data_IF_095262202248
#
_entry.id   IF_095262202248
#
_cell.length_a   1.000
_cell.length_b   1.000
_cell.length_c   1.000
_cell.angle_alpha   90.00
_cell.angle_beta   90.00
_cell.angle_gamma   90.00
#
_symmetry.space_group_name_H-M   'P 1'
#
loop_
_entity.id
_entity.type
_entity.pdbx_description
1 polymer ?
#
# COMPACT_ATOMS: atom_id res chain seq x y z
N UNK A 1 16.36 -12.90 -26.12
CA UNK A 1 15.01 -14.22 -25.87
C UNK A 1 15.10 -14.12 -24.44
N UNK A 2 16.03 -14.43 -23.39
CA UNK A 2 16.42 -15.40 -22.36
C UNK A 2 15.94 -14.15 -20.98
N UNK A 3 16.41 -13.34 -21.27
CA UNK A 3 15.63 -11.95 -20.13
C UNK A 3 14.21 -11.61 -20.34
N UNK A 4 13.51 -11.78 -22.00
CA UNK A 4 12.60 -11.76 -21.50
C UNK A 4 11.39 -12.94 -20.88
N UNK A 5 11.54 -13.85 -21.39
CA UNK A 5 11.87 -15.63 -20.23
C UNK A 5 11.68 -15.08 -18.87
N UNK A 6 12.95 -14.85 -18.07
CA UNK A 6 13.13 -14.48 -17.08
C UNK A 6 11.71 -13.48 -16.66
N UNK A 7 11.36 -12.34 -17.18
CA UNK A 7 10.65 -11.48 -16.59
C UNK A 7 9.20 -11.97 -16.69
N UNK A 8 8.13 -12.63 -17.50
CA UNK A 8 7.25 -13.28 -17.85
C UNK A 8 7.51 -14.61 -16.36
N UNK A 9 8.29 -14.72 -16.29
CA UNK A 9 8.14 -15.86 -15.04
C UNK A 9 8.55 -15.17 -13.36
N UNK A 10 9.01 -13.97 -13.59
CA UNK A 10 8.76 -13.31 -12.46
C UNK A 10 7.40 -12.62 -12.11
N UNK A 11 6.97 -12.08 -13.41
CA UNK A 11 5.67 -11.33 -13.19
C UNK A 11 5.02 -12.50 -13.02
N UNK A 12 4.29 -13.44 -13.44
CA UNK A 12 3.43 -14.85 -13.24
C UNK A 12 3.84 -15.11 -11.29
N UNK A 13 4.89 -15.26 -11.40
CA UNK A 13 4.69 -15.65 -9.88
C UNK A 13 4.90 -14.13 -8.65
N UNK A 14 4.90 -13.44 -9.09
CA UNK A 14 4.85 -11.99 -7.73
C UNK A 14 3.68 -10.98 -8.30
N UNK A 15 2.86 -11.08 -9.09
CA UNK A 15 1.43 -10.22 -10.15
C UNK A 15 0.67 -10.65 -8.28
N UNK A 16 0.26 -11.43 -7.98
CA UNK A 16 -0.86 -11.53 -6.88
C UNK A 16 -0.27 -10.88 -5.37
N UNK A 17 1.36 -11.18 -5.16
CA UNK A 17 1.91 -10.62 -4.20
C UNK A 17 1.98 -8.84 -4.34
N UNK A 18 2.63 -8.74 -5.74
CA UNK A 18 2.48 -6.82 -5.83
C UNK A 18 1.00 -6.66 -5.68
N UNK A 19 -0.10 -7.15 -6.31
CA UNK A 19 -1.91 -6.47 -5.72
C UNK A 19 -1.55 -6.43 -4.40
N UNK A 20 -1.07 -7.27 -3.55
CA UNK A 20 -1.62 -7.21 -1.85
C UNK A 20 -0.92 -5.90 -1.18
N UNK A 21 0.13 -5.48 -1.89
CA UNK A 21 1.38 -5.03 -1.18
C UNK A 21 0.64 -3.56 -1.81
N UNK A 22 0.32 -3.26 -3.35
CA UNK A 22 -0.38 -2.80 -3.35
C UNK A 22 -1.61 -1.85 -2.98
N UNK A 23 -2.53 -3.03 -2.85
CA UNK A 23 -3.60 -2.63 -1.96
C UNK A 23 -3.84 -2.74 -0.31
N UNK A 24 -2.87 -2.68 0.24
CA UNK A 24 -2.28 -2.51 1.54
C UNK A 24 -1.95 -0.92 1.90
N UNK A 25 -1.31 -0.32 0.66
CA UNK A 25 -1.06 0.97 0.66
C UNK A 25 -2.29 1.93 0.02
N UNK A 26 -2.98 1.65 -0.40
CA UNK A 26 -4.23 2.20 -1.16
C UNK A 26 -5.54 2.20 -0.40
N UNK A 27 -5.78 0.31 -0.15
CA UNK A 27 -7.03 0.24 0.00
C UNK A 27 -8.16 0.01 -1.11
N UNK A 28 -8.02 -0.01 -2.17
CA UNK A 28 -8.72 -0.30 -3.08
C UNK A 28 -8.38 -1.40 -4.30
N UNK A 29 -8.97 -2.15 -4.44
CA UNK A 29 -8.46 -3.30 -5.31
C UNK A 29 -8.02 -2.91 -7.13
N UNK A 30 -9.08 -2.25 -7.29
CA UNK A 30 -8.40 -1.53 -8.64
C UNK A 30 -7.62 -0.75 -8.72
N UNK A 31 -7.39 0.31 -7.96
CA UNK A 31 -5.82 1.13 -7.83
C UNK A 31 -5.02 0.01 -7.53
N UNK A 32 -4.90 -0.77 -6.39
CA UNK A 32 -3.91 -2.16 -6.31
C UNK A 32 -3.58 -2.46 -7.81
N UNK A 33 -4.39 -2.95 -8.67
CA UNK A 33 -3.92 -3.36 -9.67
C UNK A 33 -3.62 -2.36 -10.45
N UNK A 34 -3.52 -1.72 -10.90
CA UNK A 34 -2.97 -0.54 -11.93
C UNK A 34 -1.70 0.03 -11.25
N UNK A 35 -1.49 0.17 -9.76
CA UNK A 35 -0.61 0.03 -9.30
C UNK A 35 0.86 -0.96 -9.69
N UNK A 36 -0.01 -2.22 -9.59
CA UNK A 36 1.17 -3.03 -9.58
C UNK A 36 1.23 -3.24 -11.38
N UNK A 37 0.48 -3.07 -11.72
CA UNK A 37 0.90 -3.24 -13.43
C UNK A 37 1.69 -1.37 -13.89
N UNK A 38 1.46 -0.85 -13.33
CA UNK A 38 2.47 0.05 -13.19
C UNK A 38 3.89 0.09 -12.67
N UNK A 39 4.00 -0.24 -11.76
CA UNK A 39 5.26 -1.25 -11.12
C UNK A 39 5.92 -2.09 -12.15
N UNK A 40 5.41 -3.17 -12.49
CA UNK A 40 5.81 -4.00 -13.18
C UNK A 40 5.82 -3.26 -14.94
N UNK A 41 5.43 -2.40 -15.29
CA UNK A 41 6.19 -1.97 -16.22
C UNK A 41 7.54 -0.93 -16.21
N UNK A 42 7.32 -0.12 -15.18
CA UNK A 42 8.76 0.38 -14.51
C UNK A 42 9.88 -0.43 -14.08
N UNK A 43 9.84 -1.87 -13.22
CA UNK A 43 10.31 -2.71 -13.06
C UNK A 43 11.17 -3.36 -14.73
N UNK A 44 10.44 -3.66 -15.34
CA UNK A 44 11.00 -4.33 -16.67
C UNK A 44 11.98 -3.58 -17.87
N UNK A 45 11.58 -1.94 -17.60
CA UNK A 45 12.74 -1.11 -18.17
C UNK A 45 14.26 -1.29 -17.26
N UNK A 46 14.02 -1.44 -16.14
CA UNK A 46 15.42 -1.50 -15.51
C UNK A 46 15.94 -3.22 -15.41
N UNK A 47 14.74 -4.17 -15.74
CA UNK A 47 14.89 -5.64 -15.22
C UNK A 47 16.70 -6.43 -15.49
N UNK A 48 17.64 -5.82 -16.91
CA UNK A 48 18.62 -6.36 -17.05
C UNK A 48 19.46 -6.18 -15.96
N UNK A 49 18.95 -5.06 -15.29
CA UNK A 49 20.21 -3.78 -14.16
C UNK A 49 19.90 -4.76 -12.57
N UNK A 50 18.54 -5.30 -12.78
CA UNK A 50 18.27 -5.82 -10.99
C UNK A 50 18.63 -7.11 -11.35
N UNK A 51 19.01 -7.18 -9.68
CA UNK A 51 19.98 -8.70 -9.97
C UNK A 51 18.25 -9.54 -9.08
N UNK A 52 18.31 -10.96 -9.67
CA UNK A 52 17.07 -11.70 -9.29
C UNK A 52 16.88 -11.94 -8.54
N UNK A 53 17.31 -12.04 -6.94
CA UNK A 53 17.39 -12.07 -5.82
C UNK A 53 16.79 -10.78 -5.20
N UNK A 54 16.65 -9.97 -5.42
CA UNK A 54 16.63 -8.26 -5.23
C UNK A 54 15.31 -7.55 -6.14
N UNK A 55 14.87 -8.46 -7.18
CA UNK A 55 13.38 -8.43 -7.73
C UNK A 55 12.15 -8.15 -7.05
N UNK A 56 12.09 -8.58 -6.30
CA UNK A 56 10.48 -8.02 -4.42
C UNK A 56 10.92 -7.28 -4.42
N UNK A 57 12.03 -6.70 -3.76
CA UNK A 57 12.28 -5.44 -2.72
C UNK A 57 12.03 -4.35 -4.12
N UNK A 58 12.89 -4.48 -5.29
CA UNK A 58 12.77 -3.60 -5.89
C UNK A 58 11.37 -3.55 -6.33
N UNK A 59 10.55 -4.33 -6.86
CA UNK A 59 9.10 -4.34 -7.46
C UNK A 59 8.19 -3.75 -6.11
N UNK A 60 8.79 -3.43 -4.92
CA UNK A 60 7.59 -3.39 -3.76
C UNK A 60 8.02 -1.73 -3.87
N UNK A 61 9.28 -1.54 -3.62
CA UNK A 61 9.87 0.24 -3.59
C UNK A 61 9.67 0.85 -5.13
N UNK A 62 9.39 0.03 -6.16
CA UNK A 62 8.89 1.19 -7.02
C UNK A 62 6.95 1.21 -6.85
N UNK A 63 6.10 0.25 -6.45
CA UNK A 63 5.09 0.21 -5.88
C UNK A 63 4.83 1.09 -4.80
N UNK A 64 5.32 1.32 -3.79
CA UNK A 64 5.65 2.54 -2.71
C UNK A 64 5.69 3.87 -3.14
N UNK A 65 6.49 3.82 -4.00
CA UNK A 65 7.06 5.10 -4.84
C UNK A 65 6.02 5.18 -5.81
N UNK A 66 4.87 4.59 -7.08
CA UNK A 66 4.14 4.65 -7.61
C UNK A 66 2.74 5.38 -6.62
N UNK A 67 2.21 5.03 -5.66
CA UNK A 67 1.59 5.10 -4.88
C UNK A 67 1.67 6.50 -4.30
N UNK A 68 2.56 6.99 -3.96
CA UNK A 68 2.80 8.23 -3.02
C UNK A 68 2.87 9.11 -4.45
N UNK A 69 3.06 8.82 -6.15
CA UNK A 69 3.57 9.69 -6.53
C UNK A 69 1.63 10.20 -7.21
N UNK A 70 1.07 9.20 -6.99
CA UNK A 70 -0.20 9.05 -7.62
C UNK A 70 -1.14 9.93 -6.40
N UNK A 71 -1.03 10.12 -4.91
CA UNK A 71 -1.40 10.66 -4.08
C UNK A 71 -0.93 12.12 -3.69
N UNK A 72 0.16 12.41 -4.02
CA UNK A 72 0.76 13.92 -4.90
C UNK A 72 0.04 14.48 -5.71
N UNK A 73 0.15 13.95 -7.21
CA UNK A 73 -0.56 14.17 -7.93
C UNK A 73 -2.21 14.45 -8.30
N UNK A 74 -3.20 13.39 -7.11
CA UNK A 74 -4.15 14.16 -6.79
C UNK A 74 -4.32 15.10 -6.14
N UNK A 75 -3.66 15.33 -5.24
CA UNK A 75 -3.91 16.84 -4.45
C UNK A 75 -3.76 18.12 -5.49
N UNK A 76 -2.88 17.52 -6.29
CA UNK A 76 -2.40 19.01 -7.54
C UNK A 76 -3.06 19.16 -8.44
N UNK A 77 -4.45 17.97 -8.81
CA UNK A 77 -5.40 18.56 -8.87
C UNK A 77 -6.60 19.08 -8.91
N UNK A 78 -6.83 18.51 -7.55
CA UNK A 78 -8.05 19.22 -6.77
C UNK A 78 -9.35 19.34 -7.38
N UNK A 79 -9.80 18.14 -8.27
CA UNK A 79 -11.35 18.26 -8.61
C UNK A 79 -11.92 17.14 -7.79
N UNK A 80 -13.58 17.60 -7.39
CA UNK A 80 -13.73 15.86 -6.77
C UNK A 80 -14.25 14.91 -7.28
N UNK A 81 -13.75 13.96 -6.93
CA UNK A 81 -13.28 12.62 -7.74
C UNK A 81 -15.05 12.09 -7.00
N UNK A 82 -15.78 12.18 -8.17
CA UNK A 82 -16.89 11.18 -7.85
C UNK A 82 -16.68 10.10 -6.90
N UNK A 83 -17.59 9.56 -5.96
CA UNK A 83 -16.83 8.51 -5.16
C UNK A 83 -17.09 7.13 -6.25
N UNK A 84 -15.97 6.28 -6.41
CA UNK A 84 -16.26 5.10 -7.26
C UNK A 84 -17.05 4.23 -6.70
N UNK A 85 -18.20 3.70 -7.81
CA UNK A 85 -18.75 2.64 -7.44
C UNK A 85 -18.43 1.71 -6.40
N UNK A 86 -19.08 1.40 -5.35
CA UNK A 86 -18.53 0.38 -4.49
C UNK A 86 -18.02 -0.88 -5.17
N UNK A 87 -16.77 -1.59 -4.60
CA UNK A 87 -16.45 -2.44 -5.61
C UNK A 87 -16.75 -3.93 -4.39
N UNK A 88 -16.74 -5.06 -5.24
CA UNK A 88 -17.46 -5.99 -4.83
C UNK A 88 -16.55 -6.41 -3.42
N UNK A 89 -17.40 -6.66 -2.57
CA UNK A 89 -17.02 -7.20 -1.36
C UNK A 89 -16.55 -8.96 -1.70
N UNK A 90 -14.91 -9.21 -1.62
CA UNK A 90 -14.36 -10.26 -1.42
C UNK A 90 -15.02 -11.20 -0.66
N UNK A 91 -15.25 -13.01 -1.24
CA UNK A 91 -15.91 -13.18 -0.71
C UNK A 91 -15.14 -13.62 0.75
N UNK A 92 -16.06 -13.81 1.56
CA UNK A 92 -15.74 -14.24 2.76
C UNK A 92 -14.81 -14.88 3.67
N UNK A 93 -14.62 -13.89 5.04
CA UNK A 93 -13.85 -14.59 6.03
C UNK A 93 -14.93 -13.60 7.38
N UNK A 94 -15.91 -13.79 7.72
CA UNK A 94 -16.98 -12.72 8.24
C UNK A 94 -17.10 -12.36 9.80
N UNK A 95 -15.78 -13.93 10.21
CA UNK A 95 -15.72 -13.76 11.88
C UNK A 95 -14.54 -13.48 12.12
N UNK A 96 -13.60 -12.91 11.32
CA UNK A 96 -12.87 -11.82 11.91
C UNK A 96 -12.79 -10.51 10.76
N UNK A 97 -13.96 -9.93 10.47
CA UNK A 97 -14.06 -9.26 9.42
C UNK A 97 -14.31 -8.06 9.74
N UNK A 98 -14.38 -7.72 10.91
CA UNK A 98 -14.97 -6.46 11.37
C UNK A 98 -13.51 -5.50 12.03
N UNK A 99 -13.09 -6.05 12.93
CA UNK A 99 -11.99 -5.26 13.43
C UNK A 99 -10.75 -5.31 12.29
N UNK A 100 -10.38 -5.79 11.64
CA UNK A 100 -9.60 -5.89 10.22
C UNK A 100 -10.02 -4.88 9.33
N UNK A 101 -11.39 -4.93 9.03
CA UNK A 101 -12.42 -4.08 8.23
C UNK A 101 -11.89 -2.45 8.87
N UNK A 102 -12.05 -2.57 10.00
CA UNK A 102 -11.92 -1.46 10.86
C UNK A 102 -10.94 -0.36 10.88
N UNK A 103 -9.95 -1.60 11.37
CA UNK A 103 -8.53 -1.65 10.66
C UNK A 103 -7.93 -0.69 9.56
N UNK A 104 -8.71 -1.37 8.37
CA UNK A 104 -7.51 -1.04 7.14
C UNK A 104 -9.02 0.43 6.32
N UNK A 105 -9.59 0.58 7.26
CA UNK A 105 -10.83 1.45 6.86
C UNK A 105 -9.84 2.98 7.79
N UNK A 106 -9.41 2.87 8.70
CA UNK A 106 -8.55 3.54 9.81
C UNK A 106 -7.59 3.90 9.05
N UNK A 107 -6.91 2.90 8.61
CA UNK A 107 -5.49 3.00 7.71
C UNK A 107 -5.86 3.58 6.68
N UNK A 108 -6.59 4.00 6.15
CA UNK A 108 -6.80 4.83 4.52
C UNK A 108 -6.60 6.07 4.88
N UNK A 109 -7.77 6.60 6.55
CA UNK A 109 -7.49 7.67 6.76
C UNK A 109 -6.34 8.43 6.93
N UNK A 110 -5.10 7.69 7.20
CA UNK A 110 -3.89 7.71 7.72
C UNK A 110 -3.05 8.64 6.22
N UNK A 111 -2.35 9.50 6.62
CA UNK A 111 -1.77 10.56 5.45
C UNK A 111 -1.23 9.45 4.44
N UNK A 112 -0.97 9.52 3.42
CA UNK A 112 -0.77 8.60 2.59
C UNK A 112 1.11 7.84 2.86
N UNK A 113 2.23 9.11 3.19
CA UNK A 113 3.56 8.72 3.66
C UNK A 113 3.58 7.95 4.91
N UNK A 114 2.48 8.24 5.75
CA UNK A 114 2.55 8.03 7.29
C UNK A 114 2.06 6.40 6.76
N UNK A 115 0.95 6.12 6.23
CA UNK A 115 0.79 4.97 5.71
C UNK A 115 1.74 4.15 5.36
N UNK A 116 1.98 4.87 3.97
CA UNK A 116 3.29 3.66 3.78
C UNK A 116 4.39 3.42 4.55
N UNK A 117 4.93 4.46 5.24
CA UNK A 117 5.90 3.77 6.67
C UNK A 117 5.07 2.74 7.40
N UNK A 118 3.94 2.96 8.16
CA UNK A 118 3.20 1.88 8.66
C UNK A 118 2.90 0.60 7.96
N UNK A 119 3.06 0.46 6.40
CA UNK A 119 2.92 -0.60 6.01
C UNK A 119 3.69 -1.35 5.49
N UNK A 120 5.15 -0.83 5.22
CA UNK A 120 6.30 -1.20 5.17
C UNK A 120 6.92 -1.82 6.67
N UNK A 121 6.64 -1.43 7.84
CA UNK A 121 7.13 -1.43 8.96
C UNK A 121 6.54 -2.77 9.24
N UNK A 122 5.39 -2.62 9.51
CA UNK A 122 4.65 -3.03 10.57
C UNK A 122 3.55 -4.58 9.66
N UNK A 123 3.85 -4.03 8.31
CA UNK A 123 3.31 -5.50 7.29
C UNK A 123 4.13 -6.01 6.68
N UNK A 124 4.90 -5.66 6.37
CA UNK A 124 5.99 -6.39 5.52
C UNK A 124 7.96 -6.50 6.64
N UNK A 125 7.33 -5.96 8.03
CA UNK A 125 8.42 -6.11 8.67
C UNK A 125 10.07 -5.33 8.38
N UNK A 126 10.36 -4.66 7.61
CA UNK A 126 11.02 -3.96 7.09
C UNK A 126 11.85 -2.86 8.35
N UNK A 127 13.32 -3.27 8.09
CA UNK A 127 14.16 -2.62 9.25
C UNK A 127 13.94 -0.92 8.54
N UNK A 128 14.07 0.21 9.74
CA UNK A 128 13.75 1.41 9.52
C UNK A 128 14.79 1.95 8.71
N UNK A 129 16.07 1.53 8.35
CA UNK A 129 17.23 1.82 7.18
C UNK A 129 16.73 1.66 5.84
N UNK A 130 16.01 0.86 5.73
CA UNK A 130 15.05 0.34 4.44
C UNK A 130 14.25 0.90 3.80
N UNK A 131 13.35 1.28 4.91
CA UNK A 131 12.03 2.15 4.82
C UNK A 131 12.66 3.22 4.21
N UNK A 132 13.91 3.97 4.68
CA UNK A 132 14.40 5.24 4.59
C UNK A 132 15.04 5.64 3.01
N UNK A 133 15.75 4.05 2.91
CA UNK A 133 16.04 4.16 1.49
C UNK A 133 14.93 4.29 0.32
N UNK A 134 13.76 3.27 1.08
CA UNK A 134 12.18 3.30 -0.22
C UNK A 134 11.79 4.79 -0.12
N UNK A 135 11.77 5.51 0.91
CA UNK A 135 11.13 6.67 0.46
C UNK A 135 12.06 7.86 0.43
N UNK A 136 13.34 7.75 0.09
CA UNK A 136 14.11 8.84 -0.04
C UNK A 136 14.28 10.06 1.26
N UNK A 137 14.19 9.04 2.13
CA UNK A 137 14.44 10.13 3.74
C UNK A 137 15.37 9.72 4.62
N UNK A 138 15.08 10.35 5.46
CA UNK A 138 16.31 10.05 6.82
C UNK A 138 15.56 9.13 7.81
N UNK A 139 16.83 7.98 8.55
CA UNK A 139 15.95 7.15 10.02
C UNK A 139 15.72 8.23 10.65
N UNK A 140 15.51 9.22 11.13
CA UNK A 140 14.85 10.05 11.51
C UNK A 140 13.34 10.55 11.24
N UNK A 141 13.33 11.11 9.90
CA UNK A 141 12.54 10.67 9.38
C UNK A 141 10.91 9.92 9.17
N UNK A 142 11.92 8.56 8.68
CA UNK A 142 10.86 7.30 9.60
C UNK A 142 10.40 7.27 10.59
N UNK A 143 11.33 7.40 11.82
CA UNK A 143 11.00 6.96 13.48
C UNK A 143 9.81 8.55 13.39
N UNK A 144 9.77 9.43 13.37
CA UNK A 144 8.90 10.77 13.50
C UNK A 144 7.58 10.55 12.51
N UNK A 145 7.33 9.89 11.10
CA UNK A 145 6.37 9.82 10.62
C UNK A 145 5.59 8.89 11.05
N UNK A 146 6.58 7.47 11.93
CA UNK A 146 6.10 6.13 12.42
C UNK A 146 5.04 6.39 13.83
N UNK A 147 5.59 7.36 14.31
CA UNK A 147 4.97 7.98 15.21
C UNK A 147 3.79 8.56 15.32
N UNK A 148 3.98 9.31 14.36
CA UNK A 148 2.72 10.31 13.75
C UNK A 148 1.91 9.52 13.29
N UNK A 149 2.12 8.43 12.61
CA UNK A 149 0.74 7.64 11.62
C UNK A 149 0.58 6.78 12.59
N UNK A 150 0.92 6.10 13.59
CA UNK A 150 0.76 5.32 14.74
C UNK A 150 -0.59 6.20 15.73
N UNK A 151 0.09 7.58 15.91
CA UNK A 151 -1.04 8.11 16.39
C UNK A 151 -2.23 8.43 15.62
N UNK A 152 -2.39 9.08 14.60
CA UNK A 152 -3.55 9.07 13.55
C UNK A 152 -3.93 7.88 13.39
N UNK A 153 -3.62 6.71 13.30
CA UNK A 153 -4.14 5.13 13.04
C UNK A 153 -5.37 4.84 14.62
N UNK A 154 -4.52 5.03 15.56
CA UNK A 154 -5.24 5.22 16.43
C UNK A 154 -6.43 5.83 16.82
N UNK A 155 -6.60 7.14 16.93
CA UNK A 155 -7.32 8.35 16.27
C UNK A 155 -8.23 7.94 15.55
N UNK A 156 -8.45 7.26 14.10
CA UNK A 156 -9.28 6.88 13.53
C UNK A 156 -9.74 5.43 13.70
N UNK A 157 -9.14 4.47 14.17
CA UNK A 157 -9.94 3.15 14.71
C UNK A 157 -10.53 3.32 15.83
N UNK A 158 -10.34 4.32 17.08
CA UNK A 158 -10.85 4.95 18.14
C UNK A 158 -12.64 4.94 17.54
N UNK A 159 -12.57 6.15 16.36
CA UNK A 159 -13.85 6.63 15.64
C UNK A 159 -14.70 5.40 15.13
N UNK A 160 -13.81 4.67 14.43
CA UNK A 160 -14.83 3.40 13.69
C UNK A 160 -14.98 2.65 14.44
N UNK A 161 -14.87 2.13 15.76
CA UNK A 161 -15.26 1.32 16.83
C UNK A 161 -16.42 2.18 17.29
N UNK A 162 -16.38 3.27 17.59
CA UNK A 162 -17.84 3.93 18.27
C UNK A 162 -19.05 3.87 17.45
N UNK A 163 -18.65 4.22 15.72
CA UNK A 163 -19.60 3.91 15.11
C UNK A 163 -20.08 2.77 15.22
N UNK A 164 -19.46 1.57 14.58
CA UNK A 164 -20.06 0.28 15.03
C UNK A 164 -20.86 0.02 16.37
N UNK A 165 -20.67 0.35 17.22
CA UNK A 165 -21.16 0.23 18.31
C UNK A 165 -22.26 1.14 18.43
N UNK A 166 -22.81 2.16 17.68
CA UNK A 166 -23.93 2.63 18.21
C UNK A 166 -24.61 2.15 17.02
N UNK A 167 -24.25 1.99 15.59
CA UNK A 167 -24.77 0.76 15.00
C UNK A 167 -26.21 -0.07 15.33
N UNK A 168 -25.31 -0.88 16.45
CA UNK A 168 -25.31 -2.25 17.11
C UNK A 168 -26.98 -2.14 17.75
N UNK A 169 -26.79 -0.97 18.60
CA UNK A 169 -27.45 -0.21 19.39
C UNK A 169 -29.15 -0.25 19.33
N UNK A 170 -29.43 -0.06 17.76
CA UNK A 170 -30.68 0.61 16.84
C UNK A 170 -31.30 0.04 16.02
#
# INVERSE_FOLDING_TARGET
>A
VEHKDDFVEFYSARFEWARRVAYALCGDWSQAEELAQTAFVRTYVHWRRIRREAGAAYLRTVITRAFLDTRRRGREREQPVAEPPPGEPAPSEIARSDDRAALRQALREVPPRQRAVLVLRFVYDLPVEEIAETLNCSVGTVKSQTARGLKALRRHYARQAETLEDENVG
#
